data_IF_884661602098
#
_entry.id   IF_884661602098
#
_cell.length_a   1.000
_cell.length_b   1.000
_cell.length_c   1.000
_cell.angle_alpha   90.00
_cell.angle_beta   90.00
_cell.angle_gamma   90.00
#
_symmetry.space_group_name_H-M   'P 1'
#
loop_
_entity.id
_entity.type
_entity.pdbx_description
1 polymer ?
#
# COMPACT_ATOMS: atom_id res chain seq x y z
N UNK A 1 -4.51 23.46 -6.60
CA UNK A 1 -4.80 22.63 -5.25
C UNK A 1 -4.84 23.38 -4.68
N UNK A 2 -5.54 22.30 -3.69
CA UNK A 2 -6.66 22.58 -2.60
C UNK A 2 -5.58 22.39 -1.53
N UNK A 3 -5.75 23.43 -0.39
CA UNK A 3 -4.98 23.01 1.24
C UNK A 3 -5.85 21.69 1.68
N UNK A 4 -5.02 21.22 2.07
CA UNK A 4 -5.04 20.06 3.02
C UNK A 4 -4.50 20.26 5.09
N UNK A 5 -5.21 19.51 5.66
CA UNK A 5 -5.12 19.53 6.88
C UNK A 5 -3.83 19.00 7.45
N UNK A 6 -2.61 19.73 7.58
CA UNK A 6 -1.51 19.05 7.99
C UNK A 6 -0.99 18.82 9.10
N UNK A 7 -0.44 17.37 9.60
CA UNK A 7 -0.84 16.97 11.06
C UNK A 7 0.18 17.37 11.93
N UNK A 8 1.51 17.88 11.15
CA UNK A 8 2.81 18.52 11.51
C UNK A 8 2.32 19.89 12.13
N UNK A 9 1.96 20.82 11.45
CA UNK A 9 1.72 22.08 11.73
C UNK A 9 0.38 22.69 12.42
N UNK A 10 -0.46 21.24 12.48
CA UNK A 10 -1.98 21.59 12.94
C UNK A 10 -2.67 22.35 12.20
N UNK A 11 -2.27 22.81 11.05
CA UNK A 11 -3.13 23.74 9.87
C UNK A 11 -3.41 22.97 8.79
N UNK A 12 -4.42 24.38 8.32
CA UNK A 12 -5.02 23.82 6.60
C UNK A 12 -4.12 24.36 5.94
N UNK A 13 -3.04 23.59 4.90
CA UNK A 13 -1.97 24.31 3.94
C UNK A 13 -1.84 23.53 3.13
N UNK A 14 -1.17 24.03 2.17
CA UNK A 14 -0.92 23.54 0.87
C UNK A 14 0.34 21.82 1.70
N UNK A 15 -0.54 20.80 1.36
CA UNK A 15 0.29 19.55 2.13
C UNK A 15 0.12 18.80 1.29
N UNK A 16 0.79 17.82 1.52
CA UNK A 16 0.14 16.52 0.83
C UNK A 16 -0.10 15.28 1.84
N UNK A 17 -0.99 14.67 2.14
CA UNK A 17 -0.98 13.20 2.88
C UNK A 17 -1.04 11.94 3.01
N UNK A 18 -0.17 11.41 3.26
CA UNK A 18 0.44 9.89 2.94
C UNK A 18 -0.49 9.33 4.23
N UNK A 19 -0.88 7.99 3.58
CA UNK A 19 -1.80 7.11 4.37
C UNK A 19 -0.11 5.55 4.62
N UNK A 20 0.18 5.13 6.00
CA UNK A 20 1.48 4.53 5.69
C UNK A 20 0.96 3.11 6.65
N UNK A 21 1.05 1.70 6.12
CA UNK A 21 1.15 0.67 6.61
C UNK A 21 2.15 0.37 7.73
N UNK A 22 2.58 0.30 8.85
CA UNK A 22 3.59 0.04 9.95
C UNK A 22 3.50 -1.33 10.09
N UNK A 23 4.84 -2.62 10.55
CA UNK A 23 4.59 -3.52 11.03
C UNK A 23 5.35 -3.35 12.21
N UNK A 24 5.20 -3.07 14.07
CA UNK A 24 5.83 -2.87 14.68
C UNK A 24 5.61 -4.11 16.05
N UNK A 25 7.24 -4.43 16.19
CA UNK A 25 7.42 -5.60 17.23
C UNK A 25 8.59 -5.10 18.34
N UNK A 26 8.63 -5.68 18.87
CA UNK A 26 9.07 -5.81 19.77
C UNK A 26 10.83 -5.60 19.43
N UNK A 27 11.00 -6.27 18.21
CA UNK A 27 12.42 -6.55 17.93
C UNK A 27 12.72 -5.08 16.73
N UNK A 28 11.76 -4.26 16.43
CA UNK A 28 11.90 -3.36 15.56
C UNK A 28 10.37 -2.73 14.75
N UNK A 29 10.64 -1.58 13.96
CA UNK A 29 9.23 -1.37 13.04
C UNK A 29 9.82 -1.14 12.14
N UNK A 30 8.83 -1.59 10.36
CA UNK A 30 8.98 -1.70 9.17
C UNK A 30 8.22 -0.86 8.53
N UNK A 31 8.09 -0.11 7.29
CA UNK A 31 7.07 0.17 6.46
C UNK A 31 6.95 -1.01 5.70
N UNK A 32 5.53 -1.21 5.24
CA UNK A 32 4.91 -2.35 4.37
C UNK A 32 4.31 -1.89 3.32
N UNK A 33 3.77 -0.27 3.51
CA UNK A 33 3.03 -0.31 2.63
C UNK A 33 2.83 1.80 2.60
N UNK A 34 2.55 2.05 1.45
CA UNK A 34 2.47 3.81 1.46
C UNK A 34 1.48 4.22 0.33
N UNK A 35 0.54 4.81 0.38
CA UNK A 35 -0.64 5.33 -0.66
C UNK A 35 -0.13 6.85 -0.34
N UNK A 36 -0.82 7.93 -1.63
CA UNK A 36 -1.24 8.88 -1.49
C UNK A 36 -2.65 9.24 -1.25
N UNK A 37 -3.42 10.05 -0.34
CA UNK A 37 -4.49 10.54 -0.09
C UNK A 37 -4.44 11.48 -0.92
N UNK A 38 -5.87 11.45 -1.82
CA UNK A 38 -5.99 12.57 -3.02
C UNK A 38 -7.26 12.92 -2.60
N UNK A 39 -7.36 14.30 -2.38
CA UNK A 39 -9.09 14.82 -2.19
C UNK A 39 -9.65 14.76 -3.07
N UNK A 40 -10.84 14.14 -3.20
CA UNK A 40 -12.01 14.46 -4.77
C UNK A 40 -11.76 15.47 -5.60
N UNK A 41 -11.86 16.82 -4.93
CA UNK A 41 -11.52 17.68 -6.38
C UNK A 41 -10.02 18.32 -6.63
N UNK A 42 -9.31 17.03 -6.27
CA UNK A 42 -8.13 17.08 -7.02
C UNK A 42 -8.18 15.41 -7.92
N UNK A 43 -9.14 14.81 -7.74
CA UNK A 43 -9.58 13.83 -8.85
C UNK A 43 -10.38 14.38 -10.02
N UNK A 44 -11.12 15.42 -9.62
CA UNK A 44 -12.22 15.42 -10.46
C UNK A 44 -12.02 16.51 -11.36
N UNK A 45 -10.41 16.92 -11.01
CA UNK A 45 -9.96 18.22 -12.18
C UNK A 45 -8.57 17.33 -12.70
N UNK A 46 -8.92 17.33 -13.88
CA UNK A 46 -8.63 16.27 -14.99
C UNK A 46 -7.06 17.60 -15.51
N UNK A 47 -7.14 18.21 -15.79
CA UNK A 47 -5.69 19.38 -15.42
C UNK A 47 -4.26 19.35 -14.53
N UNK A 48 -5.10 19.15 -13.40
CA UNK A 48 -3.80 19.37 -12.42
C UNK A 48 -3.83 17.71 -12.00
N UNK A 49 -4.76 16.77 -12.27
CA UNK A 49 -4.70 15.52 -12.59
C UNK A 49 -2.85 14.95 -13.52
N UNK A 50 -3.05 15.62 -14.55
CA UNK A 50 -1.97 15.71 -15.79
C UNK A 50 -0.78 16.27 -15.06
N UNK A 51 -0.96 17.16 -14.92
CA UNK A 51 0.07 18.07 -14.02
C UNK A 51 1.07 17.23 -13.01
N UNK A 52 -0.06 16.83 -11.98
CA UNK A 52 0.42 16.03 -10.45
C UNK A 52 0.68 14.55 -11.42
N UNK A 53 0.68 14.25 -12.44
CA UNK A 53 1.10 12.42 -12.77
C UNK A 53 -0.12 11.67 -12.47
N UNK A 54 -1.09 12.04 -11.52
CA UNK A 54 -1.94 11.01 -11.20
C UNK A 54 -3.07 10.54 -12.36
N UNK A 55 -2.91 9.18 -12.26
CA UNK A 55 -3.47 8.43 -13.61
C UNK A 55 -4.81 9.13 -13.70
N UNK A 56 -5.33 9.27 -14.85
CA UNK A 56 -6.30 9.71 -15.23
C UNK A 56 -7.86 8.91 -14.63
N UNK A 57 -7.92 7.70 -14.47
CA UNK A 57 -9.21 6.58 -13.64
C UNK A 57 -8.44 6.52 -12.53
N UNK A 58 -8.63 7.00 -11.59
CA UNK A 58 -8.26 7.31 -9.87
C UNK A 58 -9.51 7.43 -9.36
N UNK A 59 -10.36 6.12 -8.44
CA UNK A 59 -11.21 6.39 -7.71
C UNK A 59 -11.05 6.97 -6.37
N UNK A 60 -11.88 8.30 -5.78
CA UNK A 60 -11.73 8.74 -4.62
C UNK A 60 -11.86 7.42 -3.44
N UNK A 61 -10.71 7.98 -2.57
CA UNK A 61 -11.20 7.12 -1.70
C UNK A 61 -10.47 7.48 -0.19
N UNK A 62 -11.14 7.26 1.04
CA UNK A 62 -10.45 7.71 2.12
C UNK A 62 -9.81 7.04 2.92
N UNK A 63 -9.21 7.72 3.69
CA UNK A 63 -7.84 7.01 4.39
C UNK A 63 -7.98 5.98 5.12
N UNK A 64 -9.27 5.97 4.99
CA UNK A 64 -9.42 4.48 6.32
C UNK A 64 -9.94 3.33 5.17
N UNK A 65 -10.33 3.49 3.82
CA UNK A 65 -10.76 2.41 2.65
C UNK A 65 -8.93 2.07 1.71
N UNK A 66 -8.19 3.34 1.92
CA UNK A 66 -6.91 3.03 1.57
C UNK A 66 -6.33 2.34 2.88
N UNK A 67 -6.03 2.42 4.20
CA UNK A 67 -5.52 1.36 4.85
C UNK A 67 -5.99 0.02 4.81
N UNK A 68 -7.32 -0.18 4.80
CA UNK A 68 -7.96 -1.48 4.37
C UNK A 68 -7.88 -2.23 3.29
N UNK A 69 -7.30 -1.63 2.53
CA UNK A 69 -7.01 -1.86 0.73
C UNK A 69 -5.61 -2.39 1.35
N UNK A 70 -4.78 -1.58 1.71
CA UNK A 70 -3.01 -1.85 2.06
C UNK A 70 -3.29 -3.32 2.99
N UNK A 71 -3.70 -3.27 3.88
CA UNK A 71 -4.06 -4.73 4.88
C UNK A 71 -4.65 -5.72 4.06
N UNK A 72 -5.26 -5.19 3.18
CA UNK A 72 -6.31 -6.60 2.34
C UNK A 72 -5.10 -7.35 1.02
N UNK A 73 -4.15 -6.38 0.26
CA UNK A 73 -3.22 -6.65 -0.39
C UNK A 73 -2.25 -7.20 0.50
N UNK A 74 -1.59 -6.97 1.17
CA UNK A 74 -0.79 -7.61 2.12
C UNK A 74 -1.09 -8.63 2.60
N UNK A 75 -2.30 -9.18 3.09
CA UNK A 75 -2.41 -10.69 3.47
C UNK A 75 -2.91 -11.62 2.50
N UNK A 76 -3.30 -10.70 1.08
CA UNK A 76 -3.78 -11.56 -0.18
C UNK A 76 -2.53 -11.74 -1.04
N UNK A 77 -1.59 -11.26 -0.74
CA UNK A 77 -0.13 -11.68 -1.28
C UNK A 77 0.50 -12.36 -0.62
N UNK A 78 0.30 -12.65 1.07
CA UNK A 78 0.94 -13.26 1.93
C UNK A 78 0.65 -14.81 1.25
N UNK A 79 -0.97 -14.97 1.52
CA UNK A 79 -1.44 -16.02 0.91
C UNK A 79 -0.61 -17.32 -0.81
N UNK A 80 -0.56 -15.96 -1.68
CA UNK A 80 -0.06 -15.84 -2.68
C UNK A 80 1.79 -16.44 -2.52
N UNK A 81 2.83 -15.86 -1.60
CA UNK A 81 3.82 -16.52 -1.00
C UNK A 81 3.84 -17.98 -0.79
N UNK A 82 2.88 -18.15 0.40
CA UNK A 82 2.79 -19.39 0.79
C UNK A 82 2.75 -20.74 0.06
N UNK A 83 1.56 -20.56 -1.14
CA UNK A 83 1.59 -21.57 -1.71
C UNK A 83 2.17 -21.82 -2.78
N UNK A 84 3.26 -20.50 -3.11
CA UNK A 84 4.41 -20.90 -3.70
C UNK A 84 5.43 -21.90 -2.72
N UNK A 85 5.59 -21.26 -2.01
CA UNK A 85 6.08 -22.33 -0.54
C UNK A 85 5.88 -23.83 -0.36
N UNK A 86 4.93 -24.10 -0.11
CA UNK A 86 4.57 -25.46 -0.16
C UNK A 86 4.43 -26.29 -1.77
N UNK A 87 4.76 -25.02 -2.73
CA UNK A 87 5.19 -26.06 -4.08
C UNK A 87 7.01 -26.46 -3.96
N UNK A 88 7.88 -26.07 -3.09
CA UNK A 88 9.17 -26.43 -3.06
C UNK A 88 9.50 -27.04 -2.03
N UNK A 89 8.54 -27.50 -1.15
CA UNK A 89 8.63 -28.65 -0.08
C UNK A 89 8.55 -30.03 -0.63
N UNK A 90 7.92 -30.32 -2.09
CA UNK A 90 7.36 -30.97 -2.52
C UNK A 90 8.26 -31.79 -3.53
N UNK A 91 9.38 -31.31 -4.32
CA UNK A 91 10.68 -31.73 -5.09
C UNK A 91 11.77 -32.21 -4.77
N UNK A 92 11.82 -32.78 -3.65
CA UNK A 92 12.97 -32.78 -2.94
C UNK A 92 12.90 -33.57 -2.14
N UNK A 93 12.57 -35.06 -2.39
CA UNK A 93 12.47 -36.09 -2.09
C UNK A 93 12.61 -37.70 -3.14
N UNK A 94 13.70 -37.59 -3.54
CA UNK A 94 13.95 -38.96 -3.73
C UNK A 94 15.40 -39.19 -3.85
N UNK A 95 15.73 -39.74 -2.83
CA UNK A 95 16.99 -40.36 -2.25
C UNK A 95 17.00 -41.83 -2.35
N UNK A 96 16.83 -42.66 -3.21
CA UNK A 96 16.78 -43.88 -3.07
C UNK A 96 18.03 -44.57 -4.07
N UNK A 97 19.08 -44.71 -3.38
CA UNK A 97 19.54 -46.35 -3.39
C UNK A 97 20.31 -46.94 -4.35
N UNK A 98 21.25 -47.76 -4.29
CA UNK A 98 21.50 -49.13 -4.80
C UNK A 98 23.26 -48.71 -5.32
N UNK A 99 24.10 -49.11 -4.53
CA UNK A 99 25.23 -50.22 -5.07
C UNK A 99 26.51 -49.57 -5.96
#
# INVERSE_FOLDING_TARGET
>A
MKKQYCGTTGTVENCQVGVFLSYVSAKGHTLLDRELYLPKEWIDDAECCREAVIPEVIAFRTKCELARQMIGTLVGSRDSLLGKRNKLDHSGAKAEELT
#
